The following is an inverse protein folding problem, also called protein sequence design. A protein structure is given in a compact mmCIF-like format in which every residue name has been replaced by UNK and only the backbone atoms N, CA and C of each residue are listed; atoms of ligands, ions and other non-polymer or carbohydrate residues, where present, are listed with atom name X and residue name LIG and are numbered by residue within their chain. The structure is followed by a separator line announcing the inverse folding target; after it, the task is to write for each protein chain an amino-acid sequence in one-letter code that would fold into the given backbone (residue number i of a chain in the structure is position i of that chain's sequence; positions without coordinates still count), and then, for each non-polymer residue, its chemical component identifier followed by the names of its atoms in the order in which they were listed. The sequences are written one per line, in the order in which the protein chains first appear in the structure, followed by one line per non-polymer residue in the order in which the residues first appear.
data_IF_806578858534
#
_entry.id   IF_806578858534
#
_cell.length_a   1.000
_cell.length_b   1.000
_cell.length_c   1.000
_cell.angle_alpha   90.00
_cell.angle_beta   90.00
_cell.angle_gamma   90.00
#
_symmetry.space_group_name_H-M   'P 1'
#
loop_
_entity.id
_entity.type
_entity.pdbx_description
1 polymer ?
#
# COMPACT_ATOMS: atom_id res chain seq x y z
N UNK A 1 20.32 -40.31 -25.53
CA UNK A 1 19.55 -38.88 -25.56
C UNK A 1 19.27 -38.77 -24.76
N UNK A 2 18.85 -38.47 -23.27
CA UNK A 2 18.53 -38.10 -22.53
C UNK A 2 17.68 -36.80 -22.25
N UNK A 3 16.31 -36.54 -22.41
CA UNK A 3 15.56 -35.46 -22.40
C UNK A 3 15.82 -35.20 -21.30
N UNK A 4 16.04 -34.18 -21.30
CA UNK A 4 16.51 -33.24 -19.16
C UNK A 4 14.64 -32.83 -19.15
N UNK A 5 14.11 -33.18 -18.87
CA UNK A 5 12.59 -32.89 -18.79
C UNK A 5 12.11 -32.89 -17.00
N UNK A 6 13.06 -33.16 -16.66
CA UNK A 6 13.05 -32.96 -15.01
C UNK A 6 14.26 -31.44 -14.65
N UNK A 7 14.36 -30.57 -15.00
CA UNK A 7 14.60 -29.38 -14.85
C UNK A 7 13.40 -28.10 -14.28
N UNK A 8 12.19 -29.06 -14.89
CA UNK A 8 11.12 -27.83 -14.67
C UNK A 8 10.52 -28.27 -13.36
N UNK A 9 10.27 -29.12 -12.73
CA UNK A 9 10.11 -29.61 -11.14
C UNK A 9 10.05 -28.35 -10.44
N UNK A 10 9.99 -27.24 -10.62
CA UNK A 10 9.81 -26.28 -9.92
C UNK A 10 9.55 -26.63 -8.65
N UNK A 11 10.31 -26.10 -7.50
CA UNK A 11 10.14 -26.57 -6.02
C UNK A 11 8.59 -26.35 -5.69
N UNK A 12 7.15 -27.27 -5.33
CA UNK A 12 5.79 -27.19 -4.93
C UNK A 12 6.10 -26.34 -4.11
N UNK A 13 6.60 -25.79 -3.48
CA UNK A 13 6.45 -25.11 -1.88
C UNK A 13 6.68 -23.44 -2.06
N UNK A 14 7.24 -23.32 -3.56
CA UNK A 14 7.46 -22.03 -3.88
C UNK A 14 6.39 -21.35 -4.72
N UNK A 15 5.92 -22.28 -5.23
CA UNK A 15 4.36 -21.94 -6.01
C UNK A 15 3.20 -21.63 -5.05
N UNK A 16 3.07 -23.17 -4.15
CA UNK A 16 2.17 -22.77 -3.36
C UNK A 16 1.88 -21.34 -2.11
N UNK A 17 3.20 -20.99 -1.35
CA UNK A 17 3.44 -20.21 -0.80
C UNK A 17 3.00 -18.41 -1.62
N UNK A 18 3.34 -18.47 -3.25
CA UNK A 18 3.16 -17.35 -4.15
C UNK A 18 1.91 -17.36 -4.26
N UNK A 19 0.88 -18.42 -4.21
CA UNK A 19 -0.65 -18.48 -4.63
C UNK A 19 -1.62 -17.87 -3.11
N UNK A 20 -0.92 -18.41 -1.57
CA UNK A 20 -1.44 -18.12 -0.64
C UNK A 20 -0.96 -16.39 -0.63
N UNK A 21 0.23 -15.96 -0.31
CA UNK A 21 0.73 -14.79 -0.77
C UNK A 21 -0.30 -13.92 -0.92
N UNK A 22 -0.27 -14.39 -2.45
CA UNK A 22 -0.98 -13.61 -3.63
C UNK A 22 -2.76 -13.32 -3.14
N UNK A 23 -3.51 -14.19 -2.28
CA UNK A 23 -4.49 -14.39 -1.89
C UNK A 23 -4.73 -13.47 -0.96
N UNK A 24 -4.24 -13.94 0.02
CA UNK A 24 -3.99 -12.80 1.53
C UNK A 24 -3.78 -11.48 1.00
N UNK A 25 -2.47 -11.05 0.48
CA UNK A 25 -2.20 -9.64 0.03
C UNK A 25 -3.32 -8.94 -0.84
N UNK A 26 -3.68 -9.62 -2.01
CA UNK A 26 -5.10 -9.52 -2.54
C UNK A 26 -6.50 -8.93 -1.19
N UNK A 27 -6.62 -9.87 -0.40
CA UNK A 27 -7.39 -9.71 0.25
C UNK A 27 -7.42 -8.66 1.60
N UNK A 28 -6.25 -8.31 2.23
CA UNK A 28 -5.72 -7.14 2.52
C UNK A 28 -5.57 -5.88 1.77
N UNK A 29 -5.29 -5.97 0.71
CA UNK A 29 -5.36 -4.82 -0.19
C UNK A 29 -7.37 -4.29 -0.61
N UNK A 30 -7.84 -5.85 -0.65
CA UNK A 30 -9.47 -5.19 -1.24
C UNK A 30 -10.19 -5.12 -0.25
N UNK A 31 -10.09 -5.28 1.69
CA UNK A 31 -10.49 -5.57 2.38
C UNK A 31 -10.31 -4.15 3.56
N UNK A 32 -9.00 -4.94 4.31
CA UNK A 32 -8.31 -3.88 4.97
C UNK A 32 -8.07 -2.67 4.54
N UNK A 33 -7.85 -2.67 3.81
CA UNK A 33 -7.08 -1.06 3.36
C UNK A 33 -8.31 0.16 3.19
N UNK A 34 -9.60 -0.60 2.18
CA UNK A 34 -9.86 0.55 2.10
C UNK A 34 -10.49 0.82 3.57
N UNK A 35 -10.79 -0.23 4.57
CA UNK A 35 -11.76 -0.17 5.86
C UNK A 35 -10.84 0.85 6.45
N UNK A 36 -9.28 0.74 6.57
CA UNK A 36 -8.09 1.67 7.21
C UNK A 36 -8.31 3.06 6.62
N UNK A 37 -9.07 3.12 5.02
CA UNK A 37 -8.95 4.52 4.43
C UNK A 37 -10.47 5.21 5.39
N UNK A 38 -11.29 4.45 5.11
CA UNK A 38 -12.05 4.80 5.64
C UNK A 38 -11.88 5.60 7.51
N UNK A 39 -11.47 4.60 7.85
CA UNK A 39 -11.32 4.83 9.70
C UNK A 39 -10.37 6.03 9.36
N UNK A 40 -9.23 5.99 8.72
CA UNK A 40 -8.95 7.45 8.50
C UNK A 40 -9.14 8.78 8.32
N UNK A 41 -10.27 8.44 7.42
CA UNK A 41 -11.52 9.80 6.61
C UNK A 41 -12.60 9.80 7.93
N UNK A 42 -12.88 9.22 8.66
CA UNK A 42 -13.44 9.24 9.94
C UNK A 42 -13.12 10.10 10.91
N UNK A 43 -12.10 9.35 11.25
CA UNK A 43 -11.35 10.04 12.37
C UNK A 43 -10.98 11.84 11.86
N UNK A 44 -10.41 11.98 10.64
CA UNK A 44 -10.32 12.96 10.11
C UNK A 44 -11.66 14.45 10.07
N UNK A 45 -12.27 13.59 9.45
CA UNK A 45 -13.55 14.14 9.82
C UNK A 45 -14.50 14.59 11.17
N UNK A 46 -14.42 13.67 12.10
CA UNK A 46 -14.16 14.24 13.44
C UNK A 46 -13.87 15.38 13.78
N UNK A 47 -12.00 14.96 13.69
CA UNK A 47 -11.33 15.81 13.94
C UNK A 47 -11.69 17.65 13.68
N UNK A 48 -12.21 17.57 12.49
CA UNK A 48 -12.75 18.70 11.36
C UNK A 48 -13.88 19.30 11.85
N UNK A 49 -14.65 18.13 12.76
CA UNK A 49 -16.19 18.85 12.55
C UNK A 49 -16.00 19.47 14.72
N UNK A 50 -15.02 18.59 15.60
CA UNK A 50 -15.34 18.75 16.76
C UNK A 50 -14.77 20.02 17.30
N UNK A 51 -13.53 20.03 16.36
CA UNK A 51 -12.80 21.72 17.19
C UNK A 51 -13.13 22.80 16.59
N UNK A 52 -14.25 23.32 15.72
CA UNK A 52 -15.06 24.29 15.16
C UNK A 52 -15.73 24.91 16.33
N UNK A 53 -15.84 24.36 17.24
CA UNK A 53 -16.78 25.23 18.26
C UNK A 53 -15.66 25.91 18.82
N UNK A 54 -14.24 26.16 18.77
CA UNK A 54 -13.64 26.77 19.66
C UNK A 54 -12.44 27.77 19.54
N UNK A 55 -11.89 27.61 17.87
CA UNK A 55 -10.81 27.80 17.36
C UNK A 55 -10.74 29.09 16.63
N UNK A 56 -10.30 30.17 15.98
CA UNK A 56 -10.18 31.00 14.25
C UNK A 56 -10.11 29.98 13.30
N UNK A 57 -10.90 29.44 12.46
CA UNK A 57 -11.22 28.72 11.39
C UNK A 57 -9.50 28.77 10.78
N UNK A 58 -8.90 29.95 10.24
CA UNK A 58 -7.96 30.19 9.37
C UNK A 58 -6.98 28.69 9.85
N UNK A 59 -6.25 28.70 11.47
CA UNK A 59 -5.04 27.82 12.06
C UNK A 59 -5.79 26.52 12.10
N UNK A 60 -7.27 26.32 12.27
CA UNK A 60 -7.50 25.30 12.78
C UNK A 60 -7.45 24.46 11.79
N UNK A 61 -8.11 25.33 10.49
CA UNK A 61 -7.78 24.18 9.16
C UNK A 61 -6.18 23.97 8.31
N UNK A 62 -5.15 24.58 8.83
CA UNK A 62 -3.78 24.62 8.18
C UNK A 62 -3.54 23.47 9.14
N UNK A 63 -3.73 23.15 10.47
CA UNK A 63 -3.27 21.93 11.36
C UNK A 63 -4.22 20.79 11.30
N UNK A 64 -5.31 20.91 10.93
CA UNK A 64 -6.24 19.69 10.21
C UNK A 64 -5.20 19.31 9.24
N UNK A 65 -5.14 19.67 8.68
CA UNK A 65 -4.32 19.35 7.01
C UNK A 65 -2.96 19.10 7.13
N UNK A 66 -2.02 19.31 8.32
CA UNK A 66 -0.99 19.04 8.84
C UNK A 66 -0.97 17.64 9.25
N UNK A 67 -2.04 17.70 10.33
CA UNK A 67 -2.09 16.37 11.12
C UNK A 67 -2.38 15.64 10.11
N UNK A 68 -3.41 15.51 9.32
CA UNK A 68 -3.82 14.35 8.78
C UNK A 68 -2.27 14.10 7.29
N UNK A 69 -1.48 14.71 6.84
CA UNK A 69 -0.42 14.45 5.98
C UNK A 69 0.10 13.65 6.95
N UNK A 70 0.67 14.37 8.17
CA UNK A 70 1.30 13.14 8.91
C UNK A 70 1.15 11.90 9.74
N UNK A 71 -0.77 11.94 9.71
CA UNK A 71 -0.83 10.61 9.71
C UNK A 71 -0.88 9.50 8.41
N UNK A 72 -0.94 10.21 7.02
CA UNK A 72 -0.78 9.46 6.36
C UNK A 72 0.41 9.16 5.91
N UNK A 73 1.50 9.78 6.09
CA UNK A 73 2.64 9.47 6.28
C UNK A 73 3.00 8.52 7.19
N UNK A 74 2.20 8.70 8.25
CA UNK A 74 2.86 6.71 9.35
C UNK A 74 2.12 5.84 8.69
N UNK A 75 0.93 5.89 8.36
CA UNK A 75 0.24 4.61 7.68
C UNK A 75 1.15 4.40 6.26
N UNK A 76 1.81 4.99 5.59
CA UNK A 76 2.44 4.73 4.22
C UNK A 76 3.55 3.91 4.89
N UNK A 77 4.23 4.52 5.92
CA UNK A 77 5.52 4.22 6.69
C UNK A 77 5.31 3.07 7.59
N UNK A 78 4.21 2.28 7.80
CA UNK A 78 4.08 0.67 8.54
C UNK A 78 3.48 -0.24 7.15
N UNK A 79 3.24 0.40 6.06
CA UNK A 79 2.64 0.01 4.86
C UNK A 79 4.55 -0.64 4.13
N UNK A 80 5.21 0.59 4.34
CA UNK A 80 6.66 0.34 4.02
C UNK A 80 7.33 -0.67 4.53
N UNK A 81 6.99 -0.80 5.86
CA UNK A 81 7.40 -1.73 6.98
C UNK A 81 6.78 -3.19 6.68
N UNK A 82 5.98 -3.29 6.30
CA UNK A 82 5.37 -4.59 5.66
C UNK A 82 6.15 -5.34 4.78
N UNK A 83 6.23 -4.24 3.88
CA UNK A 83 6.88 -4.55 2.19
C UNK A 83 8.50 -5.05 3.22
N UNK A 84 8.86 -4.63 3.87
CA UNK A 84 10.16 -4.88 4.67
C UNK A 84 10.04 -6.40 5.13
N UNK A 85 9.40 -6.36 5.59
CA UNK A 85 9.44 -7.51 6.98
C UNK A 85 9.31 -8.58 5.11
N UNK A 86 8.40 -8.63 4.61
CA UNK A 86 7.92 -9.45 3.56
C UNK A 86 8.93 -9.77 2.51
N UNK A 87 9.98 -9.15 2.64
CA UNK A 87 10.68 -9.09 1.73
C UNK A 87 11.71 -10.30 1.71
N UNK A 88 12.06 -10.90 3.10
CA UNK A 88 12.82 -11.95 2.99
C UNK A 88 11.86 -13.48 2.94
N UNK A 89 10.93 -13.33 2.81
CA UNK A 89 9.80 -14.36 2.36
C UNK A 89 9.89 -14.51 0.91
N UNK A 90 9.23 -13.24 0.10
CA UNK A 90 9.06 -12.73 -1.30
C UNK A 90 10.57 -13.24 -2.11
N UNK A 91 11.64 -13.19 -1.29
CA UNK A 91 12.68 -13.02 -2.39
C UNK A 91 13.29 -14.42 -2.27
N UNK A 92 12.53 -15.68 -1.52
CA UNK A 92 12.50 -17.18 -2.26
C UNK A 92 11.89 -17.12 -3.12
N UNK A 93 10.88 -16.69 -3.75
CA UNK A 93 9.83 -16.85 -4.56
C UNK A 93 10.56 -16.44 -6.09
N UNK A 94 9.90 -16.60 -7.01
CA UNK A 94 10.51 -16.11 -8.67
C UNK A 94 9.72 -14.86 -8.93
N UNK A 95 11.14 -14.04 -9.00
CA UNK A 95 11.39 -12.76 -8.91
C UNK A 95 10.34 -12.02 -10.15
N UNK A 96 9.98 -12.14 -11.40
CA UNK A 96 9.52 -12.43 -12.63
C UNK A 96 7.96 -12.55 -11.89
N UNK A 97 7.78 -13.51 -11.67
CA UNK A 97 6.32 -14.00 -11.46
C UNK A 97 5.07 -13.22 -10.14
N UNK A 98 6.11 -12.57 -9.48
CA UNK A 98 6.34 -11.92 -8.36
C UNK A 98 5.84 -10.50 -8.52
N UNK A 99 7.04 -10.09 -9.68
CA UNK A 99 6.75 -8.56 -10.28
C UNK A 99 5.52 -8.70 -11.12
N UNK A 100 5.28 -9.36 -11.62
CA UNK A 100 4.08 -9.64 -12.76
C UNK A 100 2.78 -9.73 -11.95
N UNK A 101 2.49 -10.55 -10.57
CA UNK A 101 1.33 -10.98 -9.86
C UNK A 101 1.18 -9.28 -9.12
N UNK A 102 2.40 -8.98 -8.67
CA UNK A 102 2.18 -6.99 -8.00
C UNK A 102 1.67 -6.19 -9.26
N UNK A 103 2.07 -6.32 -10.34
CA UNK A 103 1.40 -5.35 -11.55
C UNK A 103 -0.11 -5.38 -12.02
N UNK A 104 -0.13 -7.02 -11.80
CA UNK A 104 -2.20 -7.10 -11.96
C UNK A 104 -2.68 -6.76 -10.46
N UNK A 105 -1.80 -6.61 -9.64
CA UNK A 105 -2.92 -6.28 -8.16
C UNK A 105 -2.74 -4.92 -8.25
N UNK A 106 -1.91 -4.33 -8.76
CA UNK A 106 -2.00 -2.63 -8.95
C UNK A 106 -2.95 -2.18 -10.07
N UNK A 107 -3.00 -3.29 -11.14
CA UNK A 107 -3.55 -2.49 -12.44
C UNK A 107 -5.32 -2.63 -11.95
N UNK A 108 -5.74 -3.59 -11.16
CA UNK A 108 -6.81 -4.09 -10.55
C UNK A 108 -7.09 -2.93 -9.44
N UNK A 109 -6.63 -2.61 -8.93
CA UNK A 109 -7.08 -1.29 -7.90
C UNK A 109 -6.91 0.03 -8.72
N UNK A 110 -6.36 -0.04 -9.51
CA UNK A 110 -6.02 1.46 -10.59
C UNK A 110 -7.58 1.53 -11.51
N UNK A 111 -8.01 0.61 -12.28
CA UNK A 111 -9.12 -0.15 -12.52
C UNK A 111 -9.96 0.36 -11.63
N UNK A 112 -10.45 0.20 -10.48
CA UNK A 112 -11.32 -0.24 -9.46
C UNK A 112 -11.77 1.13 -9.31
N UNK A 113 -10.54 2.16 -9.39
CA UNK A 113 -10.14 3.47 -8.70
C UNK A 113 -11.23 4.55 -9.65
N UNK A 114 -10.89 4.23 -11.33
CA UNK A 114 -11.54 4.42 -12.52
C UNK A 114 -12.72 4.31 -12.61
N UNK A 115 -13.30 3.51 -12.71
CA UNK A 115 -14.57 2.72 -13.32
C UNK A 115 -15.15 2.42 -12.32
N UNK A 116 -15.06 2.47 -10.93
CA UNK A 116 -15.98 2.66 -10.01
C UNK A 116 -17.04 3.82 -10.10
N UNK A 117 -16.46 4.77 -10.58
CA UNK A 117 -16.92 6.23 -10.47
C UNK A 117 -18.24 6.42 -11.50
N UNK A 118 -18.54 5.16 -12.46
CA UNK A 118 -19.44 5.16 -13.76
C UNK A 118 -21.12 5.04 -13.09
N UNK A 119 -21.14 4.20 -11.46
CA UNK A 119 -22.52 3.69 -11.50
C UNK A 119 -22.87 4.39 -10.08
N UNK A 120 -22.22 5.32 -9.66
CA UNK A 120 -22.26 5.59 -8.11
C UNK A 120 -22.20 7.68 -7.92
N UNK A 121 -23.22 7.82 -6.87
CA UNK A 121 -23.99 9.01 -6.74
C UNK A 121 -22.79 10.07 -6.51
N UNK A 122 -22.96 11.15 -6.80
CA UNK A 122 -21.39 12.35 -6.27
C UNK A 122 -21.29 12.58 -4.35
N UNK A 123 -21.65 11.48 -3.88
CA UNK A 123 -21.46 11.51 -2.25
C UNK A 123 -20.62 10.30 -2.62
N UNK A 124 -21.16 8.88 -3.04
CA UNK A 124 -20.21 7.66 -3.16
C UNK A 124 -18.74 7.95 -4.05
N UNK A 125 -18.95 8.95 -4.68
CA UNK A 125 -17.62 9.72 -5.90
C UNK A 125 -16.63 9.80 -5.05
N UNK A 126 -16.93 10.97 -4.35
CA UNK A 126 -16.20 11.11 -3.22
C UNK A 126 -15.67 10.24 -2.10
N UNK A 127 -16.14 9.37 -1.55
CA UNK A 127 -16.12 8.44 -0.17
C UNK A 127 -15.31 7.51 -0.93
N UNK A 128 -15.49 6.39 -2.01
CA UNK A 128 -15.30 5.42 -2.60
C UNK A 128 -14.28 5.30 -3.37
N UNK A 129 -13.97 6.71 -4.48
CA UNK A 129 -13.04 7.19 -5.11
C UNK A 129 -11.72 6.95 -4.55
N UNK A 130 -11.62 7.65 -3.12
CA UNK A 130 -10.22 8.09 -1.90
C UNK A 130 -9.78 7.14 -1.56
N UNK A 131 -11.13 5.77 -1.20
CA UNK A 131 -10.43 4.91 -0.92
C UNK A 131 -9.04 3.82 -2.06
N UNK A 132 -9.65 3.98 -2.65
CA UNK A 132 -8.55 3.29 -4.13
C UNK A 132 -7.41 4.00 -4.28
N UNK A 133 -7.59 5.16 -4.19
CA UNK A 133 -6.26 6.24 -3.86
C UNK A 133 -5.71 5.54 -3.15
N UNK A 134 -5.75 5.76 -1.59
CA UNK A 134 -5.31 5.48 -0.66
C UNK A 134 -5.02 3.69 -0.42
N UNK A 135 -5.42 2.59 -1.38
CA UNK A 135 -5.09 1.33 -1.58
C UNK A 135 -3.78 1.25 -2.38
N UNK A 136 -3.95 2.51 -3.60
CA UNK A 136 -2.71 2.35 -4.70
C UNK A 136 -1.69 3.12 -4.06
N UNK A 137 -1.61 4.06 -3.07
CA UNK A 137 -0.17 4.75 -2.30
C UNK A 137 0.08 3.45 -1.39
N UNK A 138 -0.61 2.64 -0.43
CA UNK A 138 -0.70 1.81 0.24
C UNK A 138 0.63 0.65 -0.47
N UNK A 139 0.11 0.33 -1.89
CA UNK A 139 0.10 -0.78 -2.45
C UNK A 139 1.53 -0.03 -2.71
N UNK A 140 2.25 0.88 -3.49
CA UNK A 140 3.24 1.38 -3.83
C UNK A 140 4.35 1.64 -2.72
N UNK A 141 3.79 1.74 -1.57
CA UNK A 141 4.59 1.53 0.03
C UNK A 141 5.41 0.46 0.20
N UNK A 142 4.28 -0.77 -0.04
CA UNK A 142 4.46 -2.20 0.08
C UNK A 142 5.51 -2.43 -0.77
N UNK A 143 5.46 -2.15 -2.35
CA UNK A 143 6.40 -2.33 -3.25
C UNK A 143 7.65 -1.87 -2.74
N UNK A 144 7.99 -0.77 -2.37
CA UNK A 144 8.84 -0.21 -2.32
C UNK A 144 9.61 -1.30 -0.88
N UNK A 145 9.24 -1.11 -0.02
CA UNK A 145 9.39 -1.75 0.74
C UNK A 145 9.58 -3.29 0.56
N UNK A 146 8.91 -4.01 0.36
CA UNK A 146 9.69 -5.54 -0.49
C UNK A 146 11.11 -5.13 -1.79
N UNK A 147 10.95 -4.71 -2.61
CA UNK A 147 12.11 -4.69 -3.75
C UNK A 147 13.09 -3.24 -3.19
N UNK A 148 12.65 -2.42 -2.98
CA UNK A 148 13.82 -1.54 -2.51
C UNK A 148 14.28 -0.63 -1.81
N UNK A 149 14.04 -1.88 -0.67
CA UNK A 149 14.57 -1.25 0.79
C UNK A 149 15.95 -1.24 1.23
N UNK A 150 16.76 -2.28 0.34
CA UNK A 150 18.54 -2.10 0.68
C UNK A 150 18.55 -0.93 -0.08
N UNK A 151 17.87 -0.52 -0.83
CA UNK A 151 18.55 0.95 -1.46
C UNK A 151 17.97 2.23 -0.97
N UNK A 152 17.10 1.92 -0.75
CA UNK A 152 16.34 2.98 0.41
C UNK A 152 17.50 3.01 1.65
N UNK A 153 17.51 2.07 2.71
CA UNK A 153 18.05 1.71 3.34
C UNK A 153 20.35 2.28 3.54
N UNK A 154 20.67 2.09 1.98
CA UNK A 154 21.93 2.62 1.73
C UNK A 154 21.81 4.68 1.27
N UNK A 155 20.16 4.72 0.85
CA UNK A 155 20.35 6.13 0.87
C UNK A 155 20.35 6.68 2.80
N UNK A 156 19.63 6.19 3.17
CA UNK A 156 19.60 6.59 4.23
C UNK A 156 20.56 6.81 5.43
N UNK A 157 21.13 5.19 5.18
CA UNK A 157 22.83 5.07 5.47
C UNK A 157 23.69 6.65 5.26
N UNK A 158 24.21 7.14 3.65
CA UNK A 158 24.71 7.91 3.76
C UNK A 158 24.37 9.20 4.21
N UNK A 159 23.23 9.99 4.04
CA UNK A 159 22.50 10.71 4.95
C UNK A 159 22.76 10.61 5.94
N UNK A 160 23.00 10.09 7.28
CA UNK A 160 23.12 9.68 8.28
C UNK A 160 24.73 10.03 8.88
N UNK A 161 25.83 9.32 8.04
CA UNK A 161 27.08 9.68 7.55
C UNK A 161 27.48 11.03 7.05
N UNK A 162 26.90 11.78 6.24
CA UNK A 162 26.96 12.98 6.32
C UNK A 162 26.79 14.09 7.25
N UNK A 163 25.83 13.58 8.36
CA UNK A 163 25.41 14.69 9.67
C UNK A 163 26.34 14.18 10.36
N UNK A 164 27.71 13.08 10.56
CA UNK A 164 28.41 12.93 11.44
C UNK A 164 30.03 13.46 11.02
#
# INVERSE_FOLDING_TARGET
MEKNTNKLVRKPNNFLGLILFTIIYFLVQSVIYPVLAYLFWFIFTLFSTGILLEAPEQILKIFVIVFSLFCLIIILGIMYFLGYLCKRFLKKMNKKVLILVMIVIFIYFVFRAIFENEYSSIMSRLTNGRKYIFCILSHVSFVIGVFYSDKVKKVLDRIKSKRK
#
